data_IF_770174410494
#
_entry.id   IF_770174410494
#
_cell.length_a   1.000
_cell.length_b   1.000
_cell.length_c   1.000
_cell.angle_alpha   90.00
_cell.angle_beta   90.00
_cell.angle_gamma   90.00
#
_symmetry.space_group_name_H-M   'P 1'
#
loop_
_entity.id
_entity.type
_entity.pdbx_description
1 polymer ?
#
# COMPACT_ATOMS: atom_id res chain seq x y z
N UNK A 1 -4.39 15.18 12.66
CA UNK A 1 -4.23 13.51 13.10
C UNK A 1 -5.39 12.70 12.99
N UNK A 2 -5.89 11.64 12.08
CA UNK A 2 -6.84 10.57 12.79
C UNK A 2 -6.22 9.42 13.80
N UNK A 3 -6.79 10.26 14.65
CA UNK A 3 -6.04 9.13 15.81
C UNK A 3 -6.81 7.64 16.36
N UNK A 4 -7.98 8.01 15.50
CA UNK A 4 -8.61 6.98 15.81
C UNK A 4 -8.65 5.65 14.52
N UNK A 5 -7.79 6.39 13.39
CA UNK A 5 -7.61 4.91 13.10
C UNK A 5 -6.36 3.81 13.73
N UNK A 6 -6.79 2.54 13.20
CA UNK A 6 -5.80 1.49 14.01
C UNK A 6 -5.10 1.24 12.59
N UNK A 7 -3.92 2.00 12.33
CA UNK A 7 -3.05 1.51 11.80
C UNK A 7 -1.99 0.84 11.51
N UNK A 8 -1.56 -0.29 11.06
CA UNK A 8 -0.77 -1.55 10.26
C UNK A 8 0.78 -0.84 9.51
N UNK A 9 1.91 -0.46 9.82
CA UNK A 9 2.87 0.21 8.85
C UNK A 9 3.66 -1.48 9.05
N UNK A 10 3.84 -1.60 7.86
CA UNK A 10 4.93 -2.54 6.97
C UNK A 10 6.18 -2.22 6.21
N UNK A 11 7.45 -3.03 6.53
CA UNK A 11 8.20 -2.64 5.74
C UNK A 11 9.49 -4.10 5.53
N UNK A 12 9.93 -4.03 4.63
CA UNK A 12 10.80 -5.40 4.83
C UNK A 12 12.42 -5.12 5.50
N UNK A 13 12.49 -3.58 5.65
CA UNK A 13 14.14 -3.08 6.52
C UNK A 13 13.61 -2.91 7.73
N UNK A 14 14.31 -3.68 9.16
CA UNK A 14 14.20 -3.89 9.97
C UNK A 14 14.30 -2.28 10.28
N UNK A 15 15.46 -1.47 9.72
CA UNK A 15 16.20 -0.11 10.18
C UNK A 15 14.65 0.94 10.24
N UNK A 16 14.13 0.45 9.07
CA UNK A 16 12.52 1.14 8.66
C UNK A 16 11.72 1.30 10.03
N UNK A 17 11.39 -0.03 10.56
CA UNK A 17 10.64 -0.75 11.42
C UNK A 17 11.03 0.08 12.75
N UNK A 18 12.51 0.23 12.99
CA UNK A 18 12.59 1.02 14.37
C UNK A 18 12.89 2.28 14.37
N UNK A 19 12.79 2.67 13.09
CA UNK A 19 12.27 4.01 12.98
C UNK A 19 10.51 4.27 13.25
N UNK A 20 9.69 3.54 12.95
CA UNK A 20 8.84 3.54 12.97
C UNK A 20 8.46 3.90 14.51
N UNK A 21 8.93 3.20 14.76
CA UNK A 21 8.60 2.90 16.00
C UNK A 21 8.96 4.32 17.29
N UNK A 22 9.85 4.39 16.74
CA UNK A 22 10.78 5.83 17.05
C UNK A 22 9.98 6.71 16.95
N UNK A 23 9.31 7.22 16.09
CA UNK A 23 8.67 7.81 15.28
C UNK A 23 7.06 8.35 15.67
N UNK A 24 6.03 6.77 15.87
CA UNK A 24 5.04 6.73 17.11
C UNK A 24 5.18 7.34 18.38
N UNK A 25 6.34 7.37 18.82
CA UNK A 25 6.83 7.36 20.20
C UNK A 25 6.84 9.11 20.21
N UNK A 26 7.28 9.40 19.37
CA UNK A 26 7.65 10.77 19.04
C UNK A 26 6.08 11.98 19.22
N UNK A 27 5.37 11.22 18.31
CA UNK A 27 4.21 12.19 17.68
C UNK A 27 2.97 11.57 18.63
N UNK A 28 3.52 10.56 20.11
CA UNK A 28 2.41 9.90 20.65
C UNK A 28 1.10 9.35 19.89
N UNK A 29 1.53 8.65 19.06
CA UNK A 29 0.37 7.91 17.97
C UNK A 29 0.42 7.15 18.54
N UNK A 30 -0.56 5.52 17.60
CA UNK A 30 -0.45 4.25 18.38
C UNK A 30 -0.36 3.83 16.93
N UNK A 31 -0.21 1.85 16.86
CA UNK A 31 -0.09 1.38 15.67
C UNK A 31 0.83 0.43 15.70
N UNK A 32 0.46 -0.54 15.00
CA UNK A 32 0.98 -2.28 14.92
C UNK A 32 2.06 -2.04 13.61
N UNK A 33 3.31 -2.43 14.13
CA UNK A 33 4.38 -2.67 13.46
C UNK A 33 4.94 -4.12 13.05
N UNK A 34 4.76 -4.06 11.96
CA UNK A 34 5.20 -5.55 11.15
C UNK A 34 5.97 -5.68 10.39
N UNK A 35 7.04 -6.80 9.85
CA UNK A 35 7.73 -7.35 8.90
C UNK A 35 6.65 -7.76 7.73
N UNK A 36 7.73 -7.39 6.87
CA UNK A 36 6.68 -8.83 5.39
C UNK A 36 6.58 -10.00 5.64
N UNK A 37 6.88 -10.31 5.95
CA UNK A 37 7.05 -12.03 6.86
C UNK A 37 6.13 -12.02 7.98
N UNK A 38 5.79 -11.09 8.38
CA UNK A 38 4.56 -10.89 9.25
C UNK A 38 3.56 -10.47 8.76
N UNK A 39 3.41 -9.58 7.64
CA UNK A 39 2.40 -9.59 6.74
C UNK A 39 1.68 -10.36 6.07
N UNK A 40 2.84 -11.25 5.33
CA UNK A 40 2.06 -12.68 4.99
C UNK A 40 1.10 -13.51 5.86
N UNK A 41 1.08 -13.49 7.30
CA UNK A 41 0.76 -14.41 8.33
C UNK A 41 -0.54 -13.70 8.42
N UNK A 42 -1.18 -12.31 8.54
CA UNK A 42 -1.93 -11.39 8.39
C UNK A 42 -3.80 -11.87 7.95
N UNK A 43 -4.27 -12.45 8.47
CA UNK A 43 -5.63 -13.31 8.03
C UNK A 43 -6.10 -11.95 6.93
N UNK A 44 -6.60 -12.74 5.43
CA UNK A 44 -7.42 -11.75 4.30
C UNK A 44 -8.25 -11.29 5.21
N UNK A 45 -8.98 -10.05 4.22
CA UNK A 45 -10.40 -9.11 4.46
C UNK A 45 -10.15 -8.11 5.84
N UNK A 46 -9.05 -7.70 6.27
CA UNK A 46 -8.94 -7.12 7.33
C UNK A 46 -8.74 -5.71 7.53
N UNK A 47 -8.49 -5.35 6.34
CA UNK A 47 -8.21 -3.64 5.88
C UNK A 47 -9.46 -2.83 5.15
N UNK A 48 -9.72 -1.42 5.54
CA UNK A 48 -10.44 -1.01 4.86
C UNK A 48 -9.60 -0.11 3.85
N UNK A 49 -8.56 0.31 4.30
CA UNK A 49 -7.56 0.83 3.60
C UNK A 49 -6.22 0.27 3.42
N UNK A 50 -5.48 0.45 1.93
CA UNK A 50 -4.31 -0.13 2.00
C UNK A 50 -3.63 1.02 0.95
N UNK A 51 -2.14 1.40 1.62
CA UNK A 51 -1.36 2.27 0.68
C UNK A 51 0.25 1.97 0.63
N UNK A 52 0.27 2.07 -0.63
CA UNK A 52 1.77 1.51 -1.36
C UNK A 52 2.35 2.46 -1.66
N UNK A 53 3.30 2.56 -1.25
CA UNK A 53 4.29 3.49 -2.11
C UNK A 53 5.93 2.47 -2.57
N UNK A 54 5.66 2.33 -3.72
CA UNK A 54 6.28 0.48 -4.28
C UNK A 54 7.71 1.45 -4.62
N UNK A 55 8.70 0.07 -3.70
CA UNK A 55 9.81 0.30 -4.20
C UNK A 55 10.15 0.33 -5.44
N UNK A 56 10.74 1.70 -6.23
CA UNK A 56 10.91 1.72 -7.48
C UNK A 56 11.94 0.85 -8.48
N UNK A 57 12.48 0.24 -7.77
CA UNK A 57 14.12 -0.37 -8.37
C UNK A 57 13.64 -1.90 -8.28
N UNK A 58 12.34 -2.46 -7.45
CA UNK A 58 12.35 -4.09 -7.27
C UNK A 58 11.79 -4.74 -8.16
N UNK A 59 11.80 -4.18 -9.56
CA UNK A 59 10.87 -5.06 -10.92
C UNK A 59 9.64 -5.22 -10.61
N UNK A 60 8.95 -5.18 -12.19
CA UNK A 60 7.19 -5.65 -12.05
C UNK A 60 6.70 -6.56 -11.64
N UNK A 61 7.48 -7.53 -11.01
CA UNK A 61 6.86 -9.07 -10.39
C UNK A 61 7.08 -8.83 -9.24
N UNK A 62 7.98 -7.95 -8.31
CA UNK A 62 7.50 -8.12 -7.17
C UNK A 62 6.67 -7.09 -6.60
N UNK A 63 6.44 -5.93 -7.50
CA UNK A 63 5.35 -4.89 -7.31
C UNK A 63 3.78 -5.59 -7.44
N UNK A 64 3.79 -6.52 -8.64
CA UNK A 64 3.00 -6.79 -9.06
C UNK A 64 2.28 -7.70 -8.11
N UNK A 65 3.24 -8.81 -7.11
CA UNK A 65 3.30 -9.55 -5.81
C UNK A 65 2.31 -9.11 -4.58
N UNK A 66 2.86 -7.54 -4.54
CA UNK A 66 2.29 -6.52 -3.76
C UNK A 66 1.07 -5.90 -3.83
N UNK A 67 0.98 -5.97 -4.93
CA UNK A 67 -0.98 -5.29 -5.47
C UNK A 67 -1.89 -6.39 -5.33
N UNK A 68 -1.58 -7.93 -5.43
CA UNK A 68 -2.28 -9.14 -5.35
C UNK A 68 -2.20 -9.51 -3.87
N UNK A 69 -1.25 -8.70 -3.06
CA UNK A 69 -1.24 -8.78 -1.48
C UNK A 69 -2.38 -8.13 -0.80
N UNK A 70 -2.37 -6.71 -1.93
CA UNK A 70 -2.37 -5.82 -1.12
C UNK A 70 -4.12 -5.79 -1.32
N UNK A 71 -4.67 -6.62 -2.15
CA UNK A 71 -6.17 -7.32 -2.91
C UNK A 71 -6.32 -8.18 -1.45
N UNK A 72 -5.53 -8.70 -1.69
CA UNK A 72 -6.05 -10.04 -0.52
C UNK A 72 -6.46 -9.74 1.08
N UNK A 73 -5.60 -8.49 1.57
CA UNK A 73 -5.67 -7.59 2.66
C UNK A 73 -6.70 -7.27 2.99
N UNK A 74 -7.73 -6.74 1.60
CA UNK A 74 -8.77 -5.71 1.86
C UNK A 74 -9.72 -6.34 2.28
N UNK A 75 -10.62 -5.41 2.71
CA UNK A 75 -11.90 -6.11 2.79
C UNK A 75 -12.57 -5.90 1.85
N UNK A 76 -14.20 -6.36 1.44
CA UNK A 76 -15.23 -6.38 0.57
C UNK A 76 -15.28 -4.01 0.65
N UNK A 77 -15.16 -3.82 -0.48
CA UNK A 77 -15.20 -2.31 -0.57
C UNK A 77 -14.64 -1.43 0.28
N UNK A 78 -13.12 -1.96 -0.09
CA UNK A 78 -11.87 -1.72 0.65
C UNK A 78 -10.99 -0.97 -0.31
N UNK A 79 -9.95 -0.18 0.02
CA UNK A 79 -9.49 0.85 -1.12
C UNK A 79 -8.10 0.37 -1.07
N UNK A 80 -7.60 0.36 -1.92
CA UNK A 80 -6.30 0.53 -2.31
C UNK A 80 -5.52 1.93 -3.25
N UNK A 81 -4.46 2.33 -2.02
CA UNK A 81 -4.01 3.61 -3.13
C UNK A 81 -2.73 3.29 -3.48
N UNK A 82 -1.89 3.04 -4.60
CA UNK A 82 -0.66 3.24 -4.96
C UNK A 82 0.01 4.56 -5.44
N UNK A 83 1.15 5.32 -5.32
CA UNK A 83 1.64 6.42 -6.10
C UNK A 83 2.58 5.76 -6.98
N UNK A 84 2.48 6.11 -7.84
CA UNK A 84 3.55 6.13 -9.15
C UNK A 84 4.14 7.31 -10.23
N UNK A 85 5.50 7.47 -10.58
CA UNK A 85 5.57 8.34 -11.51
C UNK A 85 5.60 8.00 -13.03
N UNK A 86 4.73 8.52 -13.71
CA UNK A 86 4.74 8.26 -15.32
C UNK A 86 5.80 7.69 -15.84
N UNK A 87 7.16 8.35 -15.87
CA UNK A 87 7.94 7.76 -16.08
C UNK A 87 8.55 5.85 -16.08
N UNK A 88 7.69 5.67 -14.47
CA UNK A 88 8.02 4.58 -14.44
C UNK A 88 7.01 3.16 -14.52
N UNK A 89 6.85 3.36 -15.55
CA UNK A 89 5.55 2.78 -15.85
C UNK A 89 4.10 2.50 -15.79
N UNK A 90 3.68 4.11 -15.41
CA UNK A 90 2.56 3.99 -14.67
C UNK A 90 1.00 3.56 -15.49
N UNK A 91 1.27 3.62 -16.99
CA UNK A 91 0.32 2.91 -17.96
C UNK A 91 0.17 1.46 -18.15
N UNK A 92 1.23 0.86 -17.54
CA UNK A 92 1.30 -0.83 -17.73
C UNK A 92 1.14 -1.32 -16.02
N UNK A 93 1.10 -0.33 -14.87
CA UNK A 93 0.98 -1.02 -13.61
C UNK A 93 -0.53 -0.49 -13.29
N UNK A 94 -1.15 0.24 -14.13
CA UNK A 94 -2.24 0.55 -14.05
C UNK A 94 -3.31 -0.64 -15.04
N UNK A 95 -2.77 -0.70 -15.94
CA UNK A 95 -3.44 -2.12 -16.96
C UNK A 95 -3.29 -3.25 -15.87
N UNK A 96 -2.24 -3.48 -15.13
CA UNK A 96 -2.26 -5.05 -14.28
C UNK A 96 -3.18 -4.40 -13.13
N UNK A 97 -3.49 -3.11 -12.71
CA UNK A 97 -4.38 -3.10 -11.25
C UNK A 97 -5.90 -3.41 -12.03
N UNK A 98 -6.07 -3.40 -13.00
CA UNK A 98 -7.42 -3.50 -14.14
C UNK A 98 -7.47 -4.70 -14.01
N UNK A 99 -6.66 -5.71 -13.98
CA UNK A 99 -6.48 -7.50 -13.71
C UNK A 99 -7.01 -7.90 -12.45
N UNK A 100 -6.69 -7.08 -11.45
CA UNK A 100 -7.48 -7.65 -10.12
C UNK A 100 -8.15 -6.81 -9.62
N UNK A 101 -8.43 -5.60 -9.94
CA UNK A 101 -9.43 -5.20 -9.37
C UNK A 101 -10.47 -4.03 -10.20
N UNK A 102 -11.75 -4.06 -9.91
CA UNK A 102 -13.20 -3.72 -10.50
C UNK A 102 -13.15 -2.22 -10.82
N UNK A 103 -12.44 -1.26 -10.50
CA UNK A 103 -12.26 0.05 -10.31
C UNK A 103 -11.10 0.38 -10.07
N UNK A 104 -10.11 0.85 -10.95
CA UNK A 104 -9.09 1.63 -10.88
C UNK A 104 -9.39 3.29 -11.48
N UNK A 105 -9.16 3.68 -10.57
CA UNK A 105 -9.32 5.66 -10.89
C UNK A 105 -8.09 6.09 -10.97
N UNK A 106 -7.59 7.55 -11.00
CA UNK A 106 -6.45 8.19 -11.36
C UNK A 106 -7.10 9.03 -10.10
N UNK A 107 -6.38 9.57 -8.68
CA UNK A 107 -7.84 10.62 -8.69
C UNK A 107 -6.64 11.67 -8.08
N UNK A 108 -5.15 11.83 -7.97
CA UNK A 108 -4.70 12.28 -8.32
C UNK A 108 -3.27 12.93 -9.24
N UNK A 109 -2.79 13.86 -9.53
CA UNK A 109 -1.69 14.13 -10.22
C UNK A 109 -1.13 15.47 -10.02
N UNK A 110 -0.02 15.53 -10.22
CA UNK A 110 0.77 16.00 -10.17
C UNK A 110 2.49 15.98 -10.52
N UNK A 111 3.26 16.56 -11.26
CA UNK A 111 4.48 16.92 -11.11
C UNK A 111 5.22 15.48 -11.92
N UNK A 112 4.55 14.85 -12.49
CA UNK A 112 4.70 14.11 -12.99
C UNK A 112 4.19 12.24 -11.77
N UNK A 113 3.92 12.06 -10.66
CA UNK A 113 3.57 11.90 -9.95
C UNK A 113 2.04 11.34 -10.25
N UNK A 114 1.41 9.93 -9.66
CA UNK A 114 -0.10 9.58 -10.40
C UNK A 114 -0.27 9.14 -9.19
N UNK A 115 -1.22 9.10 -8.16
CA UNK A 115 -2.10 8.59 -7.54
C UNK A 115 -3.33 7.41 -7.58
N UNK A 116 -2.94 6.51 -7.94
CA UNK A 116 -4.07 5.57 -8.48
C UNK A 116 -5.06 5.37 -7.33
N UNK A 117 -6.14 4.98 -6.94
CA UNK A 117 -7.15 4.40 -6.31
C UNK A 117 -7.81 3.37 -7.25
N UNK A 118 -8.23 2.35 -6.21
CA UNK A 118 -8.62 1.31 -6.19
C UNK A 118 -9.54 0.37 -5.28
N UNK A 119 -10.79 0.02 -6.15
CA UNK A 119 -11.57 -0.74 -4.74
C UNK A 119 -11.90 -2.14 -5.03
N UNK A 120 -11.77 -2.70 -4.17
CA UNK A 120 -12.24 -4.78 -3.92
C UNK A 120 -13.52 -4.43 -3.99
N UNK A 121 -14.21 -5.79 -4.75
CA UNK A 121 -15.60 -5.78 -4.82
C UNK A 121 -15.99 -7.20 -4.18
#
# INVERSE_FOLDING_TARGET
FFKELDVTYCDVNYRCLELNKQNLKKYDLNGLIVSNDELSKINDEIFDYVFLNSPIRSGKDNIYKMYRESYRLLKNNGEFYVIIRKDKGMLSHKAFLETIFNEVTIVYKEKGYFIIKMVKK
#
